data_IF_931012905981
#
_entry.id   IF_931012905981
#
_cell.length_a   1.000
_cell.length_b   1.000
_cell.length_c   1.000
_cell.angle_alpha   90.00
_cell.angle_beta   90.00
_cell.angle_gamma   90.00
#
_symmetry.space_group_name_H-M   'P 1'
#
loop_
_entity.id
_entity.type
_entity.pdbx_description
1 polymer ?
#
# COMPACT_ATOMS: atom_id res chain seq x y z
N UNK A 1 3.98 76.70 17.17
CA UNK A 1 3.25 75.09 16.97
C UNK A 1 3.98 74.32 16.14
N UNK A 2 4.31 73.70 16.94
CA UNK A 2 4.27 72.40 16.82
C UNK A 2 4.28 71.49 14.94
N UNK A 3 5.83 71.04 14.70
CA UNK A 3 5.28 69.10 15.04
C UNK A 3 7.41 68.76 14.38
N UNK A 4 7.66 68.26 15.34
CA UNK A 4 9.07 67.02 15.15
C UNK A 4 9.75 66.96 13.70
N UNK A 5 11.23 66.52 14.00
CA UNK A 5 12.21 65.23 14.01
C UNK A 5 11.81 63.88 13.05
N UNK A 6 13.12 63.39 12.39
CA UNK A 6 14.34 63.44 12.99
C UNK A 6 14.66 62.14 12.26
N UNK A 7 15.85 62.03 11.50
CA UNK A 7 16.89 60.75 11.50
C UNK A 7 16.97 60.67 9.95
N UNK A 8 18.20 60.87 9.85
CA UNK A 8 18.92 60.37 8.47
C UNK A 8 19.85 59.25 8.98
N UNK A 9 20.07 57.69 9.01
CA UNK A 9 20.77 57.42 9.08
C UNK A 9 20.79 55.72 8.02
N UNK A 10 20.43 55.43 6.54
CA UNK A 10 21.11 53.93 6.38
C UNK A 10 22.23 53.46 6.35
N UNK A 11 22.49 52.67 7.68
CA UNK A 11 23.79 52.27 7.37
C UNK A 11 23.21 50.94 6.78
N UNK A 12 24.45 50.36 6.39
CA UNK A 12 24.84 49.37 5.94
C UNK A 12 25.33 48.12 5.46
N UNK A 13 25.03 47.07 5.14
CA UNK A 13 25.11 45.34 5.16
C UNK A 13 24.44 44.91 5.75
N UNK A 14 24.34 43.28 5.46
CA UNK A 14 25.54 42.72 4.25
C UNK A 14 23.94 41.23 3.66
N UNK A 15 24.88 41.01 2.16
CA UNK A 15 23.72 40.04 1.49
C UNK A 15 23.55 38.80 2.56
N UNK A 16 22.83 38.03 2.78
CA UNK A 16 22.33 37.34 3.25
C UNK A 16 22.68 35.87 2.01
N UNK A 17 23.76 35.91 1.49
CA UNK A 17 24.27 34.50 0.66
C UNK A 17 23.96 33.28 1.75
N UNK A 18 23.24 32.73 2.18
CA UNK A 18 23.49 31.69 2.92
C UNK A 18 23.99 30.45 2.44
N UNK A 19 25.56 30.09 2.30
CA UNK A 19 26.56 29.69 1.98
C UNK A 19 26.37 27.87 2.93
N UNK A 20 25.56 27.65 2.38
CA UNK A 20 25.64 25.72 3.43
C UNK A 20 26.92 25.07 3.17
N UNK A 21 27.53 25.13 4.10
CA UNK A 21 29.06 24.97 4.46
C UNK A 21 28.44 23.67 4.43
N UNK A 22 28.42 22.68 2.83
CA UNK A 22 28.65 21.42 3.05
C UNK A 22 30.24 20.46 3.45
N UNK A 23 30.44 20.11 4.71
CA UNK A 23 31.22 19.91 5.04
C UNK A 23 31.40 18.31 4.80
N UNK A 24 31.77 18.18 3.75
CA UNK A 24 32.04 16.63 3.16
C UNK A 24 32.54 15.56 4.15
N UNK A 25 33.61 15.71 5.23
CA UNK A 25 33.90 15.23 6.67
C UNK A 25 33.03 14.57 7.11
N UNK A 26 31.68 15.37 7.96
CA UNK A 26 30.70 15.08 8.26
C UNK A 26 29.60 14.47 7.37
N UNK A 27 29.90 14.81 6.18
CA UNK A 27 28.66 14.02 5.39
C UNK A 27 29.30 12.13 5.04
N UNK A 28 30.63 12.08 4.66
CA UNK A 28 30.87 11.09 4.77
C UNK A 28 31.03 10.39 6.24
N UNK A 29 31.07 10.60 7.36
CA UNK A 29 30.50 10.37 8.69
C UNK A 29 29.38 9.72 8.86
N UNK A 30 28.25 10.63 8.39
CA UNK A 30 26.90 10.34 8.32
C UNK A 30 26.88 8.99 7.73
N UNK A 31 27.51 8.96 6.51
CA UNK A 31 27.26 8.11 5.58
C UNK A 31 27.86 6.49 6.40
N UNK A 32 29.15 6.41 7.07
CA UNK A 32 29.33 5.65 8.02
C UNK A 32 28.60 5.03 8.95
N UNK A 33 28.14 5.96 9.53
CA UNK A 33 27.40 5.36 10.63
C UNK A 33 25.87 4.57 10.03
N UNK A 34 25.25 5.60 8.80
CA UNK A 34 24.02 4.88 8.36
C UNK A 34 24.30 3.80 7.96
N UNK A 35 25.31 2.99 7.32
CA UNK A 35 26.01 1.80 6.97
C UNK A 35 26.54 0.99 7.92
N UNK A 36 26.77 1.26 8.97
CA UNK A 36 27.04 0.49 10.31
C UNK A 36 24.96 0.03 11.00
N UNK A 37 24.47 1.22 10.91
CA UNK A 37 22.94 1.11 11.29
C UNK A 37 22.52 -0.21 10.44
N UNK A 38 22.49 0.24 9.03
CA UNK A 38 21.93 -0.66 8.22
C UNK A 38 22.47 -2.37 8.28
N UNK A 39 23.77 -2.67 8.49
CA UNK A 39 24.28 -3.72 8.82
C UNK A 39 23.90 -4.19 10.14
N UNK A 40 23.85 -3.45 11.63
CA UNK A 40 23.32 -3.99 12.63
C UNK A 40 21.76 -4.13 12.16
N UNK A 41 20.40 -3.31 11.67
CA UNK A 41 19.25 -3.88 11.88
C UNK A 41 19.24 -5.01 10.30
N UNK A 42 20.44 -5.62 9.61
CA UNK A 42 20.26 -6.85 9.25
C UNK A 42 20.55 -7.87 9.85
N UNK A 43 21.47 -7.83 10.69
CA UNK A 43 22.22 -8.93 11.72
C UNK A 43 20.96 -9.03 12.63
N UNK A 44 20.00 -8.15 13.08
CA UNK A 44 18.75 -8.27 13.65
C UNK A 44 17.49 -8.85 13.08
N UNK A 45 17.46 -8.61 11.49
CA UNK A 45 16.34 -8.98 11.10
C UNK A 45 17.04 -10.72 10.80
N UNK A 46 17.73 -11.19 10.90
CA UNK A 46 18.55 -12.28 10.63
C UNK A 46 17.98 -13.20 11.66
N UNK A 47 18.46 -12.76 12.89
CA UNK A 47 17.86 -13.47 14.02
C UNK A 47 16.40 -13.51 14.67
N UNK A 48 15.89 -12.22 14.35
CA UNK A 48 14.45 -12.20 14.54
C UNK A 48 13.85 -13.47 13.34
N UNK A 49 13.95 -13.62 12.23
CA UNK A 49 13.58 -14.87 11.43
C UNK A 49 14.20 -16.14 12.25
N UNK A 50 15.59 -16.03 12.47
CA UNK A 50 15.85 -17.42 13.13
C UNK A 50 15.20 -18.10 14.21
N UNK A 51 14.51 -17.44 15.37
CA UNK A 51 13.56 -16.95 16.13
C UNK A 51 12.53 -17.32 15.83
N UNK A 52 11.35 -16.79 14.82
CA UNK A 52 10.03 -16.86 14.20
C UNK A 52 10.27 -18.11 13.95
N UNK A 53 11.42 -19.05 13.05
CA UNK A 53 11.24 -20.55 12.53
C UNK A 53 10.87 -21.63 13.99
N UNK A 54 11.37 -20.90 14.97
CA UNK A 54 10.81 -21.89 16.37
C UNK A 54 9.73 -21.55 16.84
N UNK A 55 9.05 -20.64 16.60
CA UNK A 55 7.71 -19.93 16.99
C UNK A 55 6.53 -21.36 16.37
N UNK A 56 6.05 -21.88 17.96
CA UNK A 56 4.47 -23.50 17.47
C UNK A 56 4.06 -22.92 15.93
N UNK A 57 3.53 -21.51 15.66
CA UNK A 57 2.64 -21.29 14.86
C UNK A 57 3.88 -21.25 13.01
N UNK A 58 4.60 -21.25 13.39
CA UNK A 58 5.78 -21.55 12.30
C UNK A 58 6.05 -22.90 11.34
N UNK A 59 5.32 -24.47 12.52
CA UNK A 59 5.16 -25.89 12.22
C UNK A 59 4.04 -25.84 11.25
N UNK A 60 3.12 -24.73 11.12
CA UNK A 60 1.82 -24.98 10.17
C UNK A 60 1.94 -25.10 8.69
N UNK A 61 1.83 -26.10 7.74
CA UNK A 61 1.94 -26.26 6.72
C UNK A 61 1.68 -25.02 6.19
N UNK A 62 2.17 -24.47 5.07
CA UNK A 62 1.65 -23.20 4.28
C UNK A 62 0.01 -22.97 4.03
N UNK A 63 -0.39 -24.27 3.89
CA UNK A 63 -1.88 -24.70 3.48
C UNK A 63 -2.69 -23.91 4.74
N UNK A 64 -2.40 -24.49 5.88
CA UNK A 64 -3.06 -23.97 7.03
C UNK A 64 -3.28 -22.69 7.41
N UNK A 65 -1.99 -21.85 7.05
CA UNK A 65 -1.80 -20.44 7.51
C UNK A 65 -2.83 -19.85 6.19
N UNK A 66 -2.32 -20.76 5.23
CA UNK A 66 -3.32 -19.82 3.85
C UNK A 66 -4.84 -19.83 4.28
N UNK A 67 -5.28 -21.11 5.25
CA UNK A 67 -6.38 -21.05 5.23
C UNK A 67 -6.83 -20.12 6.65
N UNK A 68 -6.14 -20.05 7.73
CA UNK A 68 -6.38 -18.72 8.83
C UNK A 68 -6.29 -17.66 8.23
N UNK A 69 -5.49 -17.22 7.26
CA UNK A 69 -5.26 -15.71 6.21
C UNK A 69 -6.46 -15.55 5.69
N UNK A 70 -7.17 -16.65 5.17
CA UNK A 70 -9.02 -16.41 4.23
C UNK A 70 -9.69 -15.93 5.12
N UNK A 71 -9.62 -16.41 6.74
CA UNK A 71 -10.49 -16.46 7.89
C UNK A 71 -10.11 -15.10 7.82
N UNK A 72 -9.05 -14.47 7.99
CA UNK A 72 -8.63 -12.80 8.47
C UNK A 72 -9.23 -12.18 7.30
N UNK A 73 -8.98 -12.69 6.05
CA UNK A 73 -9.60 -11.61 4.94
C UNK A 73 -11.22 -11.37 4.79
N UNK A 74 -11.76 -12.08 5.15
CA UNK A 74 -13.64 -12.53 5.02
C UNK A 74 -13.06 -11.97 6.47
N UNK A 75 -13.04 -11.34 7.74
CA UNK A 75 -13.82 -10.80 8.78
C UNK A 75 -13.18 -9.25 8.60
N UNK A 76 -12.26 -8.86 7.81
CA UNK A 76 -11.65 -7.62 7.36
C UNK A 76 -12.92 -6.91 6.20
N UNK A 77 -13.27 -7.90 4.99
CA UNK A 77 -14.03 -7.65 4.05
C UNK A 77 -15.09 -6.55 4.61
N UNK A 78 -15.70 -7.06 5.69
CA UNK A 78 -16.73 -6.15 6.55
C UNK A 78 -16.37 -5.20 7.49
N UNK A 79 -15.18 -4.86 7.69
CA UNK A 79 -14.63 -3.77 8.19
C UNK A 79 -14.50 -2.47 7.71
N UNK A 80 -13.98 -1.43 8.56
CA UNK A 80 -13.83 -0.17 8.33
C UNK A 80 -12.54 -0.66 7.28
N UNK A 81 -11.74 -0.80 7.28
CA UNK A 81 -10.43 -1.09 6.79
C UNK A 81 -10.55 -2.78 5.78
N UNK A 82 -10.69 -2.91 4.91
CA UNK A 82 -10.76 -4.34 3.84
C UNK A 82 -9.23 -4.64 3.84
N UNK A 83 -8.62 -3.97 4.16
CA UNK A 83 -7.11 -3.83 3.53
C UNK A 83 -6.35 -4.81 5.06
N UNK A 84 -7.08 -4.26 6.02
CA UNK A 84 -6.43 -4.93 7.09
C UNK A 84 -5.64 -6.27 7.37
N UNK A 85 -5.99 -7.56 6.67
CA UNK A 85 -5.48 -8.60 6.90
C UNK A 85 -4.62 -8.77 5.97
N UNK A 86 -3.98 -7.80 5.45
CA UNK A 86 -2.50 -7.86 4.71
C UNK A 86 -1.61 -7.70 5.77
N UNK A 87 -1.92 -6.92 6.87
CA UNK A 87 -0.89 -7.17 8.04
C UNK A 87 -0.47 -8.46 8.20
N UNK A 88 -1.13 -9.22 8.37
CA UNK A 88 -0.06 -10.45 8.67
C UNK A 88 0.58 -10.99 7.55
N UNK A 89 0.92 -10.62 6.22
CA UNK A 89 1.86 -10.51 5.45
C UNK A 89 2.90 -9.76 5.83
N UNK A 90 3.16 -8.78 6.94
CA UNK A 90 4.53 -8.12 7.34
C UNK A 90 4.67 -8.53 9.11
N UNK A 91 4.19 -9.73 9.59
CA UNK A 91 4.57 -10.03 10.34
C UNK A 91 6.14 -10.81 10.59
N UNK A 92 5.89 -11.66 9.30
CA UNK A 92 6.79 -12.39 9.74
C UNK A 92 7.58 -12.74 7.81
N UNK A 93 8.87 -13.25 7.19
CA UNK A 93 8.97 -13.07 5.88
C UNK A 93 8.49 -14.64 5.59
N UNK A 94 8.02 -15.95 6.56
CA UNK A 94 7.24 -17.23 6.23
C UNK A 94 5.83 -16.41 5.90
N UNK A 95 5.12 -16.04 6.65
CA UNK A 95 3.63 -15.84 6.61
C UNK A 95 3.76 -14.65 5.07
N UNK A 96 4.60 -14.05 4.88
CA UNK A 96 4.83 -13.00 3.72
C UNK A 96 4.50 -14.07 2.71
N UNK A 97 5.22 -14.76 2.20
CA UNK A 97 5.92 -16.04 0.76
C UNK A 97 4.19 -16.57 1.26
N UNK A 98 4.04 -16.89 1.94
CA UNK A 98 2.53 -17.58 2.02
C UNK A 98 1.44 -16.66 1.76
N UNK A 99 1.36 -16.03 1.94
CA UNK A 99 0.60 -15.20 1.57
C UNK A 99 0.57 -14.57 0.20
N UNK A 100 1.73 -14.46 -0.17
CA UNK A 100 1.59 -13.30 -1.47
C UNK A 100 1.47 -15.60 -2.45
N UNK A 101 2.05 -16.12 -2.07
CA UNK A 101 1.61 -17.59 -2.83
C UNK A 101 0.44 -17.87 -2.93
N UNK A 102 -0.32 -17.31 -2.24
CA UNK A 102 -2.08 -17.73 -2.22
C UNK A 102 -2.65 -17.00 -2.69
N UNK A 103 -3.05 -17.29 -4.21
CA UNK A 103 -4.09 -16.59 -4.82
C UNK A 103 -5.26 -16.01 -4.31
N UNK A 104 -5.51 -17.13 -4.11
CA UNK A 104 -7.14 -17.12 -3.60
C UNK A 104 -7.52 -15.76 -2.64
N UNK A 105 -6.40 -15.60 -1.76
CA UNK A 105 -6.19 -14.07 -0.70
C UNK A 105 -6.65 -12.76 -1.32
N UNK A 106 -6.31 -12.88 -2.52
CA UNK A 106 -6.34 -11.74 -3.27
C UNK A 106 -7.34 -11.78 -4.03
N UNK A 107 -8.55 -12.22 -3.89
CA UNK A 107 -9.36 -12.65 -4.79
C UNK A 107 -10.51 -11.44 -4.60
N UNK A 108 -11.01 -11.10 -3.45
CA UNK A 108 -12.32 -10.60 -3.42
C UNK A 108 -11.31 -8.75 -3.38
N UNK A 109 -12.24 -8.35 -4.24
CA UNK A 109 -10.82 -6.65 -5.08
C UNK A 109 -11.77 -6.02 -3.61
N UNK A 110 -10.67 -4.66 -3.51
CA UNK A 110 -11.23 -3.60 -2.42
C UNK A 110 -11.18 -2.59 -3.39
N UNK A 111 -11.82 -1.81 -4.15
CA UNK A 111 -11.56 -0.47 -5.21
C UNK A 111 -11.48 0.94 -4.33
N UNK A 112 -11.32 1.13 -2.90
CA UNK A 112 -11.44 1.86 -2.11
C UNK A 112 -10.41 2.83 -2.39
N UNK A 113 -8.90 1.54 -2.86
CA UNK A 113 -8.02 2.22 -2.69
C UNK A 113 -7.36 1.94 -4.40
N UNK A 114 -7.83 2.41 -5.99
CA UNK A 114 -7.24 1.62 -6.73
C UNK A 114 -5.94 1.37 -7.18
N UNK A 115 -5.18 1.47 -6.58
CA UNK A 115 -3.35 0.74 -6.97
C UNK A 115 -3.54 -0.59 -6.18
N UNK A 116 -4.59 -0.53 -5.19
CA UNK A 116 -4.78 -2.03 -4.25
C UNK A 116 -5.39 -2.92 -5.05
N UNK A 117 -6.36 -2.31 -5.43
CA UNK A 117 -7.42 -3.54 -6.87
C UNK A 117 -6.40 -3.68 -7.59
N UNK A 118 -5.59 -3.07 -8.32
CA UNK A 118 -4.50 -3.47 -9.23
C UNK A 118 -4.25 -4.56 -9.22
N UNK A 119 -2.89 -4.17 -7.33
CA UNK A 119 -1.98 -5.42 -7.33
C UNK A 119 -2.88 -6.83 -7.04
N UNK A 120 -3.87 -6.22 -6.19
CA UNK A 120 -4.61 -7.63 -5.87
C UNK A 120 -5.58 -8.55 -7.20
N UNK A 121 -6.04 -7.88 -7.82
CA UNK A 121 -6.11 -8.40 -9.36
C UNK A 121 -4.90 -9.37 -10.18
N UNK A 122 -3.47 -9.03 -9.87
CA UNK A 122 -2.26 -9.23 -10.19
C UNK A 122 -1.93 -10.52 -9.65
N UNK A 123 -2.35 -10.36 -8.27
CA UNK A 123 -1.98 -11.15 -7.23
C UNK A 123 -2.84 -12.49 -7.35
N UNK A 124 -4.15 -12.45 -7.73
CA UNK A 124 -5.26 -13.19 -7.69
C UNK A 124 -4.50 -14.23 -8.95
N UNK A 125 -4.06 -14.35 -9.93
CA UNK A 125 -3.66 -14.80 -10.79
C UNK A 125 -5.20 -15.24 -11.62
N UNK A 126 -5.30 -16.81 -11.48
CA UNK A 126 -6.74 -17.36 -12.26
C UNK A 126 -7.81 -17.49 -10.99
N UNK A 127 -7.06 -17.44 -9.42
CA UNK A 127 -8.18 -17.56 -8.60
C UNK A 127 -9.20 -17.19 -9.09
N UNK A 128 -10.08 -17.49 -7.95
CA UNK A 128 -12.57 -16.80 -8.52
C UNK A 128 -11.97 -15.65 -8.05
N UNK A 129 -12.48 -14.35 -8.45
CA UNK A 129 -12.75 -13.01 -8.44
C UNK A 129 -14.31 -13.06 -7.77
N UNK A 130 -13.76 -12.19 -6.69
CA UNK A 130 -15.26 -11.68 -5.65
C UNK A 130 -15.29 -10.10 -6.20
N UNK A 131 -16.18 -9.48 -7.10
CA UNK A 131 -15.67 -7.98 -6.94
C UNK A 131 -17.64 -7.65 -6.88
N UNK A 132 -17.38 -6.72 -5.69
CA UNK A 132 -18.29 -5.60 -4.80
C UNK A 132 -18.38 -3.94 -5.34
N UNK A 133 -18.63 -3.57 -5.85
CA UNK A 133 -17.94 -1.67 -6.51
C UNK A 133 -19.55 -1.27 -5.50
N UNK A 134 -19.07 -0.04 -5.20
CA UNK A 134 -20.26 1.17 -4.95
C UNK A 134 -19.56 2.25 -5.46
N UNK A 135 -20.24 2.75 -6.97
CA UNK A 135 -19.94 3.40 -8.01
C UNK A 135 -21.16 4.69 -7.45
N UNK A 136 -21.57 4.37 -6.84
CA UNK A 136 -22.10 6.23 -6.29
C UNK A 136 -22.01 7.09 -6.61
N UNK A 137 -20.66 7.09 -5.62
CA UNK A 137 -19.57 8.47 -5.63
C UNK A 137 -18.38 7.87 -6.04
N UNK A 138 -18.00 7.99 -7.18
CA UNK A 138 -17.21 7.35 -8.10
C UNK A 138 -15.91 7.90 -8.14
N UNK A 139 -14.69 8.12 -8.74
CA UNK A 139 -13.85 8.39 -9.05
C UNK A 139 -13.45 7.87 -10.42
N UNK A 140 -12.75 8.96 -11.48
CA UNK A 140 -12.09 7.99 -12.78
C UNK A 140 -11.27 6.90 -12.35
N UNK A 141 -10.73 6.75 -11.65
CA UNK A 141 -9.58 6.01 -11.28
C UNK A 141 -10.54 4.75 -11.11
N UNK A 142 -11.13 4.83 -9.73
CA UNK A 142 -12.56 3.63 -9.14
C UNK A 142 -12.92 3.24 -10.40
N UNK A 143 -13.91 4.23 -11.27
CA UNK A 143 -14.13 3.23 -12.47
C UNK A 143 -13.21 2.60 -13.03
N UNK A 144 -11.85 3.23 -13.48
CA UNK A 144 -11.37 2.07 -14.11
C UNK A 144 -10.87 0.77 -13.87
N UNK A 145 -10.61 0.67 -12.50
CA UNK A 145 -10.26 -0.20 -11.41
C UNK A 145 -11.10 -1.33 -11.86
N UNK A 146 -13.17 -0.65 -11.39
CA UNK A 146 -13.91 -1.70 -11.65
C UNK A 146 -13.73 -2.41 -12.71
N UNK A 147 -13.48 -1.43 -13.84
CA UNK A 147 -13.87 -1.93 -15.35
C UNK A 147 -12.49 -3.05 -15.95
N UNK A 148 -11.58 -2.42 -15.51
CA UNK A 148 -10.16 -3.40 -15.58
C UNK A 148 -10.36 -4.56 -14.77
N UNK A 149 -11.36 -4.65 -13.33
CA UNK A 149 -11.73 -6.08 -12.89
C UNK A 149 -12.67 -6.76 -13.94
N UNK A 150 -13.49 -5.98 -14.40
CA UNK A 150 -14.60 -6.94 -15.35
C UNK A 150 -14.05 -7.38 -16.44
N UNK A 151 -12.93 -7.15 -17.11
CA UNK A 151 -12.36 -7.95 -17.70
C UNK A 151 -11.69 -9.18 -18.14
N UNK A 152 -11.63 -9.51 -16.89
CA UNK A 152 -11.54 -11.01 -15.82
C UNK A 152 -12.97 -11.58 -15.72
N UNK A 153 -13.74 -11.07 -16.61
CA UNK A 153 -15.19 -11.56 -16.22
C UNK A 153 -15.32 -13.68 -16.19
N UNK A 154 -14.18 -14.44 -16.88
CA UNK A 154 -14.60 -15.96 -16.63
C UNK A 154 -14.09 -16.53 -15.32
N UNK A 155 -13.60 -15.70 -14.86
CA UNK A 155 -13.05 -16.37 -13.31
C UNK A 155 -14.00 -15.27 -11.73
N UNK A 156 -14.89 -14.36 -12.28
CA UNK A 156 -15.89 -13.98 -11.31
C UNK A 156 -16.86 -14.88 -10.79
N UNK A 157 -16.71 -15.04 -10.08
CA UNK A 157 -17.89 -15.65 -9.11
C UNK A 157 -19.16 -15.13 -8.51
N UNK A 158 -18.54 -13.60 -8.36
CA UNK A 158 -19.63 -12.77 -7.22
C UNK A 158 -19.51 -11.63 -8.00
N UNK A 159 -20.60 -10.90 -8.73
CA UNK A 159 -20.58 -9.81 -9.06
C UNK A 159 -21.78 -8.99 -8.65
N UNK A 160 -21.05 -7.51 -7.50
CA UNK A 160 -22.41 -6.92 -7.14
C UNK A 160 -21.43 -5.68 -7.29
N UNK A 161 -22.45 -4.63 -8.55
CA UNK A 161 -22.59 -3.24 -8.48
C UNK A 161 -23.24 -2.56 -8.38
N UNK A 162 -23.28 -1.58 -7.22
CA UNK A 162 -24.34 -0.53 -7.35
C UNK A 162 -23.97 0.81 -7.89
N UNK A 163 -24.43 1.16 -9.19
CA UNK A 163 -24.40 2.61 -9.51
C UNK A 163 -25.68 2.86 -10.63
N UNK A 164 -25.78 3.93 -10.88
CA UNK A 164 -26.87 4.69 -11.37
C UNK A 164 -27.02 3.95 -13.07
N UNK A 165 -27.99 3.63 -13.91
CA UNK A 165 -28.11 2.93 -14.97
C UNK A 165 -27.30 3.46 -16.48
N UNK A 166 -26.96 4.78 -16.20
CA UNK A 166 -25.41 5.27 -17.48
C UNK A 166 -24.59 5.29 -16.96
N UNK A 167 -23.62 4.83 -15.46
CA UNK A 167 -22.57 4.48 -15.37
C UNK A 167 -22.47 3.02 -15.98
N UNK A 168 -23.67 2.30 -15.09
CA UNK A 168 -23.32 0.45 -15.54
C UNK A 168 -23.39 0.61 -17.09
N UNK A 169 -24.19 1.25 -18.06
CA UNK A 169 -24.26 1.26 -19.48
C UNK A 169 -22.84 1.59 -19.69
N UNK A 170 -21.99 2.60 -19.30
CA UNK A 170 -20.67 3.21 -19.70
C UNK A 170 -19.70 2.13 -19.15
N UNK A 171 -19.98 1.25 -18.27
CA UNK A 171 -18.76 0.52 -17.70
C UNK A 171 -19.24 -0.93 -18.86
N UNK A 172 -20.25 -1.21 -19.37
CA UNK A 172 -20.78 -2.34 -20.24
C UNK A 172 -19.86 -2.08 -21.96
N UNK A 173 -20.42 -0.88 -22.16
CA UNK A 173 -20.80 -0.29 -23.80
C UNK A 173 -19.30 -0.55 -24.12
N UNK A 174 -18.00 -0.62 -23.14
CA UNK A 174 -16.66 -0.92 -23.81
C UNK A 174 -16.34 -2.02 -24.24
N UNK A 175 -16.50 -2.86 -25.24
CA UNK A 175 -16.49 -4.27 -25.41
C UNK A 175 -14.94 -4.69 -25.03
N UNK A 176 -14.48 -5.71 -25.04
CA UNK A 176 -13.68 -6.38 -24.43
C UNK A 176 -13.25 -6.64 -26.08
N UNK A 177 -12.49 -5.51 -26.60
CA UNK A 177 -11.84 -6.12 -28.17
C UNK A 177 -10.23 -6.45 -27.64
#
# INVERSE_FOLDING_TARGET
>A
MAVTTSTTSHDSRPCTDTFTSHDPAADKTRRLIDQEMQRLEDSIRVLKSRRNVLAPIARLPPEMLSKIFSFRAAESAESLNPLEWIRVSHDSRHWRAVALDCPSLWGSLVFTRPKWSEEMLKRSKMASLVVKADLTCITPRIFEAVRLALLHGPRIHELQLRAASATIKHLLSTDLE
#
